data_IF_222823339852
#
_entry.id   IF_222823339852
#
_cell.length_a   1.000
_cell.length_b   1.000
_cell.length_c   1.000
_cell.angle_alpha   90.00
_cell.angle_beta   90.00
_cell.angle_gamma   90.00
#
_symmetry.space_group_name_H-M   'P 1'
#
loop_
_entity.id
_entity.type
_entity.pdbx_description
1 polymer ?
#
# COMPACT_ATOMS: atom_id res chain seq x y z
N UNK A 1 12.52 6.26 8.13
CA UNK A 1 12.06 5.65 9.64
C UNK A 1 12.18 4.10 9.94
N UNK A 2 11.88 4.44 11.33
CA UNK A 2 12.46 3.37 12.03
C UNK A 2 11.98 1.95 12.12
N UNK A 3 12.23 0.72 11.28
CA UNK A 3 11.53 -0.72 10.93
C UNK A 3 11.08 -1.03 12.53
N UNK A 4 11.71 -0.52 13.62
CA UNK A 4 11.60 -0.89 15.04
C UNK A 4 10.09 -0.29 15.51
N UNK A 5 9.60 0.76 15.02
CA UNK A 5 8.06 1.29 15.40
C UNK A 5 7.27 0.76 15.01
N UNK A 6 6.77 -0.34 15.70
CA UNK A 6 5.75 -1.44 15.80
C UNK A 6 4.80 -1.28 16.96
N UNK A 7 5.26 -0.52 17.96
CA UNK A 7 4.86 -0.07 18.59
C UNK A 7 4.21 1.51 19.09
N UNK A 8 2.77 1.51 19.03
CA UNK A 8 2.28 2.91 18.58
C UNK A 8 1.99 3.64 20.09
N UNK A 9 2.99 3.87 20.91
CA UNK A 9 2.95 4.35 22.32
C UNK A 9 1.72 5.65 22.06
N UNK A 10 2.04 6.65 21.30
CA UNK A 10 0.75 8.01 21.72
C UNK A 10 -1.00 7.65 21.48
N UNK A 11 -0.83 6.13 20.93
CA UNK A 11 -2.00 5.40 20.65
C UNK A 11 -2.40 4.88 21.97
N UNK A 12 -2.11 4.69 23.13
CA UNK A 12 -2.03 3.70 24.32
C UNK A 12 -1.75 2.52 24.04
N UNK A 13 -1.30 2.01 23.40
CA UNK A 13 0.36 0.92 23.24
C UNK A 13 0.68 0.49 24.45
N UNK A 14 0.85 -0.61 25.23
CA UNK A 14 2.14 -0.87 26.08
C UNK A 14 3.08 -1.16 25.31
N UNK A 15 4.71 -1.52 25.89
CA UNK A 15 5.41 -2.70 24.63
C UNK A 15 5.53 -3.69 25.64
N UNK A 16 5.12 -4.47 24.51
CA UNK A 16 5.20 -5.65 24.55
C UNK A 16 7.24 -6.37 23.73
N UNK A 17 7.21 -7.88 24.12
CA UNK A 17 8.75 -8.18 23.87
C UNK A 17 8.93 -8.27 22.91
N UNK A 18 10.36 -7.97 22.29
CA UNK A 18 11.33 -7.94 20.84
C UNK A 18 10.69 -9.34 20.23
N UNK A 19 10.71 -9.15 18.84
CA UNK A 19 11.06 -10.50 17.99
C UNK A 19 12.16 -9.97 16.94
N UNK A 20 13.04 -10.48 16.87
CA UNK A 20 14.23 -10.32 15.73
C UNK A 20 13.82 -9.87 14.65
N UNK A 21 15.55 -8.90 14.25
CA UNK A 21 15.75 -7.94 13.24
C UNK A 21 15.79 -8.53 11.99
N UNK A 22 15.60 -8.21 10.89
CA UNK A 22 15.18 -8.71 9.69
C UNK A 22 16.15 -7.64 9.03
N UNK A 23 16.89 -7.97 8.11
CA UNK A 23 17.29 -6.95 6.91
C UNK A 23 16.92 -6.39 5.56
N UNK A 24 16.84 -5.27 5.92
CA UNK A 24 16.07 -4.59 4.90
C UNK A 24 16.84 -4.09 3.48
N UNK A 25 16.49 -4.24 2.49
CA UNK A 25 17.19 -4.34 1.29
C UNK A 25 16.79 -3.29 0.36
N UNK A 26 17.63 -2.50 -0.27
CA UNK A 26 17.21 -1.59 -1.21
C UNK A 26 15.94 -1.15 -2.02
N UNK A 27 15.69 -2.69 -2.56
CA UNK A 27 14.15 -2.16 -3.18
C UNK A 27 13.05 -2.20 -2.31
N UNK A 28 13.32 -1.85 -0.46
CA UNK A 28 11.92 -1.78 -0.14
C UNK A 28 12.39 0.06 0.07
N UNK A 29 13.41 0.56 0.23
CA UNK A 29 13.69 2.09 0.25
C UNK A 29 13.11 2.89 -0.87
N UNK A 30 13.11 2.16 -2.28
CA UNK A 30 12.50 2.53 -3.37
C UNK A 30 10.71 2.99 -3.22
N UNK A 31 10.30 2.00 -2.79
CA UNK A 31 8.75 1.53 -2.73
C UNK A 31 8.34 2.46 -2.19
N UNK A 32 8.63 3.09 -0.79
CA UNK A 32 8.36 4.03 0.41
C UNK A 32 7.98 5.08 -0.53
N UNK A 33 8.79 5.98 -1.24
CA UNK A 33 8.79 6.93 -1.91
C UNK A 33 7.37 6.94 -2.83
N UNK A 34 6.82 5.98 -3.31
CA UNK A 34 5.43 5.97 -4.04
C UNK A 34 4.62 5.98 -3.14
N UNK A 35 3.98 6.03 -1.88
CA UNK A 35 2.75 6.13 -1.69
C UNK A 35 2.31 7.19 -1.15
N UNK A 36 3.27 7.86 -0.37
CA UNK A 36 3.19 9.01 0.02
C UNK A 36 2.37 10.25 -0.99
N UNK A 37 2.08 10.60 -1.62
CA UNK A 37 1.07 10.54 -2.72
C UNK A 37 -0.37 10.03 -3.06
N UNK A 38 -0.52 8.96 -2.69
CA UNK A 38 -1.47 8.17 -2.98
C UNK A 38 -2.96 8.61 -2.05
N UNK A 39 -3.08 9.97 -1.11
CA UNK A 39 -3.91 10.16 -0.12
C UNK A 39 -5.40 10.32 -0.69
N UNK A 40 -5.32 10.79 -2.16
CA UNK A 40 -6.47 11.42 -2.63
C UNK A 40 -7.11 10.55 -3.65
N UNK A 41 -7.30 9.68 -3.73
CA UNK A 41 -7.79 8.79 -4.78
C UNK A 41 -8.20 7.21 -4.37
N UNK A 42 -9.39 7.38 -3.96
CA UNK A 42 -9.98 5.95 -3.91
C UNK A 42 -10.74 5.40 -2.56
N UNK A 43 -12.10 6.88 -2.55
CA UNK A 43 -13.55 6.32 -2.22
C UNK A 43 -13.62 5.09 -3.16
N UNK A 44 -13.82 4.18 -2.35
CA UNK A 44 -14.70 2.52 -3.30
C UNK A 44 -13.80 1.86 -3.66
N UNK A 45 -13.31 1.15 -2.47
CA UNK A 45 -12.93 -0.51 -3.29
C UNK A 45 -13.95 -1.31 -2.55
N UNK A 46 -14.49 -1.57 -3.10
CA UNK A 46 -15.77 -2.95 -2.77
C UNK A 46 -14.57 -4.25 -2.46
N UNK A 47 -15.58 -4.43 -1.02
CA UNK A 47 -14.43 -6.16 -0.72
C UNK A 47 -14.57 -7.16 -1.86
N UNK A 48 -14.04 -6.88 -2.65
CA UNK A 48 -13.16 -8.36 -3.12
C UNK A 48 -12.15 -9.18 -3.37
N UNK A 49 -12.45 -10.25 -2.61
CA UNK A 49 -11.26 -11.10 -1.70
C UNK A 49 -11.02 -11.61 -3.45
N UNK A 50 -9.79 -11.38 -4.02
CA UNK A 50 -8.74 -12.04 -5.02
C UNK A 50 -7.92 -12.54 -4.32
N UNK A 51 -8.00 -14.25 -4.53
CA UNK A 51 -6.64 -15.23 -4.31
C UNK A 51 -6.26 -14.11 -5.18
N UNK A 52 -4.67 -14.13 -4.51
CA UNK A 52 -3.53 -13.39 -5.31
C UNK A 52 -2.30 -14.90 -5.35
N UNK A 53 -2.49 -15.70 -5.82
CA UNK A 53 -1.70 -16.92 -6.20
C UNK A 53 -0.76 -15.74 -7.05
N UNK A 54 0.61 -15.90 -6.94
CA UNK A 54 2.06 -15.98 -7.69
C UNK A 54 3.45 -15.33 -6.92
N UNK A 55 4.61 -16.11 -7.44
CA UNK A 55 5.84 -16.13 -6.80
C UNK A 55 6.48 -14.90 -6.90
N UNK A 56 6.44 -13.32 -5.37
CA UNK A 56 6.67 -12.56 -5.40
C UNK A 56 8.09 -12.17 -5.20
N UNK A 57 9.15 -12.93 -5.05
CA UNK A 57 10.25 -13.28 -4.90
C UNK A 57 10.70 -13.18 -6.15
N UNK A 58 10.12 -13.25 -7.52
CA UNK A 58 10.94 -14.36 -8.77
C UNK A 58 11.06 -12.86 -9.42
N UNK A 59 9.93 -12.04 -9.45
CA UNK A 59 9.50 -10.80 -10.48
C UNK A 59 10.74 -9.48 -9.60
N UNK A 60 10.91 -9.40 -8.56
CA UNK A 60 11.57 -8.19 -7.88
C UNK A 60 13.33 -8.68 -8.71
N UNK A 61 14.10 -9.70 -8.77
CA UNK A 61 15.16 -9.92 -9.37
C UNK A 61 15.25 -9.99 -10.89
N UNK A 62 14.30 -10.32 -11.41
CA UNK A 62 13.82 -9.88 -12.93
C UNK A 62 14.37 -8.83 -13.49
N UNK A 63 15.57 -8.55 -14.23
CA UNK A 63 16.28 -7.55 -15.06
C UNK A 63 15.63 -6.84 -15.83
N UNK A 64 15.63 -5.45 -16.11
CA UNK A 64 14.34 -4.77 -17.44
C UNK A 64 14.60 -5.36 -18.77
N UNK A 65 16.01 -5.77 -18.48
CA UNK A 65 16.26 -6.11 -19.77
C UNK A 65 17.80 -7.10 -19.57
N UNK A 66 18.43 -8.15 -20.34
CA UNK A 66 19.48 -8.69 -20.33
C UNK A 66 20.63 -7.66 -20.31
N UNK A 67 21.40 -8.09 -18.77
CA UNK A 67 22.95 -7.72 -18.21
C UNK A 67 21.96 -6.05 -18.05
N UNK A 68 21.06 -5.61 -17.54
CA UNK A 68 20.15 -4.31 -16.86
C UNK A 68 20.78 -4.43 -15.49
N UNK A 69 21.22 -3.65 -14.83
CA UNK A 69 22.23 -4.09 -13.15
C UNK A 69 21.33 -2.52 -12.63
N UNK A 70 20.71 -1.46 -13.43
CA UNK A 70 20.04 -0.58 -13.08
C UNK A 70 19.05 -0.12 -12.25
N UNK A 71 17.92 -1.52 -13.04
CA UNK A 71 16.73 -1.55 -13.30
C UNK A 71 16.20 -2.71 -13.13
N UNK A 72 15.53 -3.60 -12.58
CA UNK A 72 14.65 -4.60 -12.18
C UNK A 72 13.46 -4.59 -13.10
N UNK A 73 12.45 -5.37 -13.08
CA UNK A 73 10.76 -5.37 -13.59
C UNK A 73 10.36 -4.25 -12.48
N UNK A 74 10.12 -4.94 -11.61
CA UNK A 74 9.66 -4.62 -10.53
C UNK A 74 9.95 -2.51 -10.27
N UNK A 75 11.65 -2.71 -10.22
CA UNK A 75 12.18 -1.21 -10.19
C UNK A 75 11.40 0.13 -10.97
N UNK A 76 11.41 -1.05 -12.31
CA UNK A 76 11.26 0.63 -13.02
C UNK A 76 9.55 0.57 -13.83
N UNK A 77 8.85 -0.46 -13.07
CA UNK A 77 7.36 -0.56 -12.84
C UNK A 77 6.84 0.97 -11.45
N UNK A 78 7.56 0.75 -10.38
CA UNK A 78 7.04 1.64 -9.39
C UNK A 78 7.69 2.85 -9.99
N UNK A 79 8.62 3.40 -10.51
CA UNK A 79 9.64 4.27 -10.97
C UNK A 79 8.29 5.09 -12.18
N UNK A 80 8.07 4.17 -13.08
CA UNK A 80 7.12 4.86 -14.13
C UNK A 80 5.73 5.00 -13.47
N UNK A 81 4.82 3.88 -12.56
CA UNK A 81 3.86 4.51 -11.96
C UNK A 81 3.89 5.77 -10.83
N UNK A 82 4.76 5.88 -10.47
CA UNK A 82 5.00 6.88 -9.28
C UNK A 82 5.08 8.32 -10.42
N UNK A 83 5.85 7.94 -11.33
CA UNK A 83 6.00 9.23 -12.57
C UNK A 83 4.24 9.44 -13.25
N UNK A 84 3.64 8.75 -13.57
CA UNK A 84 2.01 8.63 -13.98
C UNK A 84 1.20 9.63 -13.01
N UNK A 85 1.04 9.02 -11.88
CA UNK A 85 0.77 9.64 -10.59
C UNK A 85 0.90 11.08 -10.10
N UNK A 86 1.91 11.51 -10.40
CA UNK A 86 2.76 12.46 -9.58
C UNK A 86 2.40 13.96 -10.74
N UNK A 87 1.80 13.42 -12.64
CA UNK A 87 1.60 14.02 -13.23
C UNK A 87 0.16 14.17 -13.64
N UNK A 88 -0.36 13.04 -13.71
CA UNK A 88 -1.79 12.87 -13.38
C UNK A 88 -2.04 12.54 -14.93
N UNK A 89 -1.34 11.26 -15.70
CA UNK A 89 -1.06 10.32 -16.66
C UNK A 89 -2.62 10.03 -16.80
N UNK A 90 -2.89 10.08 -17.55
CA UNK A 90 -4.65 8.95 -18.13
C UNK A 90 -3.89 7.75 -18.47
N UNK A 91 -5.03 6.56 -17.92
CA UNK A 91 -4.21 5.01 -18.62
C UNK A 91 -3.69 5.38 -19.79
N UNK A 92 -4.77 5.70 -20.50
CA UNK A 92 -4.76 5.39 -22.08
C UNK A 92 -3.52 6.09 -22.58
N UNK A 93 -3.24 7.53 -22.38
CA UNK A 93 -1.21 7.88 -22.33
C UNK A 93 -0.66 7.49 -21.63
N UNK A 94 -0.73 6.78 -20.81
CA UNK A 94 0.79 5.99 -19.98
C UNK A 94 0.97 4.73 -20.98
N UNK A 95 -0.60 4.17 -21.18
CA UNK A 95 -0.52 2.59 -21.85
C UNK A 95 0.64 3.01 -23.32
N UNK A 96 0.09 3.87 -24.29
CA UNK A 96 0.99 4.08 -25.18
C UNK A 96 2.36 4.81 -24.64
N UNK A 97 3.08 5.45 -24.13
CA UNK A 97 4.23 5.91 -23.08
C UNK A 97 4.79 4.91 -23.09
N UNK A 98 3.89 3.15 -22.81
CA UNK A 98 4.89 2.08 -22.02
C UNK A 98 4.96 1.74 -23.14
N UNK A 99 4.47 1.33 -24.55
CA UNK A 99 4.50 0.81 -25.87
C UNK A 99 5.73 1.34 -26.16
N UNK A 100 5.97 3.12 -26.59
CA UNK A 100 6.82 3.24 -27.13
C UNK A 100 8.40 2.91 -26.06
N UNK A 101 8.54 2.91 -25.11
CA UNK A 101 9.58 2.60 -23.88
C UNK A 101 9.66 1.10 -24.29
N UNK A 102 8.75 0.45 -24.34
CA UNK A 102 9.04 -1.35 -25.08
C UNK A 102 9.88 -1.13 -26.41
N UNK A 103 9.21 -0.20 -27.26
CA UNK A 103 9.93 -0.25 -28.62
C UNK A 103 11.55 0.37 -28.56
N UNK A 104 11.88 1.26 -27.51
CA UNK A 104 13.04 1.76 -27.16
C UNK A 104 13.89 0.44 -26.59
N UNK A 105 13.79 0.05 -26.13
CA UNK A 105 14.57 -0.50 -25.22
C UNK A 105 14.96 -2.32 -25.78
N UNK A 106 15.75 -2.77 -26.01
CA UNK A 106 16.59 -3.68 -26.34
C UNK A 106 15.46 -5.29 -26.34
N UNK A 107 15.51 -5.96 -27.50
CA UNK A 107 14.66 -7.35 -27.88
C UNK A 107 14.90 -8.14 -26.72
N UNK A 108 14.07 -8.83 -25.90
CA UNK A 108 13.88 -9.35 -24.94
C UNK A 108 13.59 -8.68 -23.37
N UNK A 109 12.85 -7.24 -23.68
CA UNK A 109 12.96 -6.40 -22.18
C UNK A 109 11.56 -7.07 -21.47
N UNK A 110 11.72 -6.74 -20.32
CA UNK A 110 10.64 -6.96 -19.58
C UNK A 110 9.72 -5.70 -18.97
N UNK A 111 9.27 -4.65 -19.90
CA UNK A 111 8.89 -3.83 -19.55
C UNK A 111 7.23 -4.13 -19.20
N UNK A 112 6.84 -3.50 -18.65
CA UNK A 112 5.34 -3.85 -18.59
C UNK A 112 4.96 -3.03 -19.90
N UNK A 113 3.54 -3.29 -20.61
CA UNK A 113 3.13 -3.22 -21.60
C UNK A 113 1.75 -2.18 -21.27
N UNK A 114 1.15 -1.90 -20.16
CA UNK A 114 0.28 -1.46 -19.75
C UNK A 114 -0.17 -0.77 -18.39
N UNK A 115 -0.88 -0.06 -17.96
CA UNK A 115 -1.27 0.30 -16.63
C UNK A 115 -1.59 -0.82 -15.57
N UNK A 116 -2.25 -1.21 -16.07
CA UNK A 116 -2.85 -2.76 -15.89
C UNK A 116 -1.72 -3.49 -15.47
N UNK A 117 -0.99 -4.01 -16.45
CA UNK A 117 0.14 -4.83 -16.06
C UNK A 117 0.86 -4.17 -14.91
N UNK A 118 1.06 -2.99 -15.04
CA UNK A 118 2.03 -1.76 -13.74
C UNK A 118 1.25 -2.51 -12.41
N UNK A 119 0.10 -2.06 -12.33
CA UNK A 119 -0.73 -2.19 -11.61
C UNK A 119 -1.15 -3.69 -10.07
N UNK A 120 -0.80 -4.50 -11.21
CA UNK A 120 -1.17 -6.40 -11.25
C UNK A 120 0.72 -6.46 -9.96
N UNK A 121 1.50 -5.91 -11.06
CA UNK A 121 2.79 -5.61 -10.25
C UNK A 121 3.27 -5.41 -9.08
N UNK A 122 2.86 -4.05 -8.99
CA UNK A 122 2.74 -3.60 -7.74
C UNK A 122 1.58 -3.90 -6.94
N UNK A 123 0.85 -4.23 -6.95
CA UNK A 123 -0.55 -4.92 -6.05
C UNK A 123 -0.18 -5.43 -4.83
N UNK A 124 0.82 -6.32 -4.86
CA UNK A 124 1.73 -7.32 -3.84
C UNK A 124 2.34 -6.43 -2.44
N UNK A 125 2.55 -5.40 -2.74
CA UNK A 125 3.50 -4.17 -2.47
C UNK A 125 2.75 -3.01 -2.14
N UNK A 126 1.54 -3.07 -2.06
CA UNK A 126 0.56 -2.09 -2.12
C UNK A 126 -0.37 -2.91 -0.81
N UNK A 127 -0.06 -4.42 -0.80
CA UNK A 127 -0.35 -5.29 0.02
C UNK A 127 -0.31 -5.58 1.58
N UNK A 128 0.79 -5.63 1.26
CA UNK A 128 1.82 -4.98 2.97
C UNK A 128 1.25 -4.09 3.76
N UNK A 129 0.66 -3.30 3.21
CA UNK A 129 -0.14 -2.10 3.63
C UNK A 129 -1.07 -2.41 4.81
N UNK A 130 -1.19 -2.44 5.90
CA UNK A 130 -1.49 -2.71 7.14
C UNK A 130 -2.50 -2.14 7.41
N UNK A 131 -3.83 -1.85 7.18
CA UNK A 131 -5.26 -0.99 7.38
C UNK A 131 -5.39 -1.29 8.88
N UNK A 132 -5.57 -0.27 10.08
CA UNK A 132 -5.82 -0.35 11.24
C UNK A 132 -6.78 0.60 11.51
N UNK A 133 -7.75 0.20 12.32
CA UNK A 133 -9.13 0.78 12.61
C UNK A 133 -8.21 2.07 13.32
N UNK A 134 -9.10 3.01 13.56
CA UNK A 134 -8.40 3.98 14.30
C UNK A 134 -9.73 4.80 15.09
N UNK A 135 -9.61 5.34 16.25
CA UNK A 135 -10.93 6.61 16.96
C UNK A 135 -10.21 7.57 16.05
N UNK A 136 -11.66 8.03 15.93
CA UNK A 136 -12.38 9.54 15.38
C UNK A 136 -11.20 10.66 15.76
N UNK A 137 -11.57 10.64 17.27
CA UNK A 137 -10.14 11.73 17.60
C UNK A 137 -8.85 11.20 18.22
N UNK A 138 -8.43 10.12 17.36
CA UNK A 138 -7.04 9.77 17.22
C UNK A 138 -6.93 9.44 18.54
N UNK A 139 -7.49 8.78 19.95
CA UNK A 139 -7.08 8.48 20.95
C UNK A 139 -6.14 7.09 21.03
N UNK A 140 -6.88 5.98 20.30
CA UNK A 140 -6.38 4.49 20.11
C UNK A 140 -6.54 4.06 18.60
N UNK A 141 -5.66 3.18 18.51
CA UNK A 141 -5.86 2.41 17.31
C UNK A 141 -6.81 0.59 17.72
N UNK A 142 -7.66 0.45 17.07
CA UNK A 142 -8.50 -0.84 17.37
C UNK A 142 -7.90 -1.87 17.18
N UNK A 143 -6.61 -2.33 17.66
CA UNK A 143 -5.92 -3.62 16.97
C UNK A 143 -5.07 -4.15 18.85
N UNK A 144 -4.67 -5.57 18.51
CA UNK A 144 -4.37 -6.13 19.48
C UNK A 144 -5.68 -6.23 20.86
N UNK A 145 -5.89 -5.49 22.15
CA UNK A 145 -6.62 -5.91 22.87
C UNK A 145 -7.91 -5.26 22.99
N UNK A 146 -7.83 -4.09 21.38
CA UNK A 146 -8.91 -3.54 21.51
C UNK A 146 -9.80 -3.94 20.26
N UNK A 147 -9.09 -4.82 19.61
CA UNK A 147 -9.24 -5.68 18.34
C UNK A 147 -10.50 -5.78 18.42
N UNK A 148 -11.32 -6.31 19.40
CA UNK A 148 -13.11 -6.58 19.51
C UNK A 148 -13.85 -5.34 20.00
N UNK A 149 -13.07 -4.03 20.07
CA UNK A 149 -14.07 -3.50 21.07
C UNK A 149 -14.41 -2.86 19.67
N UNK A 150 -15.76 -2.28 20.09
CA UNK A 150 -16.84 -1.41 19.81
C UNK A 150 -16.60 0.35 19.48
N UNK A 151 -15.78 0.47 20.77
CA UNK A 151 -16.11 1.93 21.40
C UNK A 151 -14.58 2.19 22.20
N UNK A 152 -13.88 3.50 21.35
CA UNK A 152 -12.70 4.12 22.18
C UNK A 152 -13.00 3.87 23.43
N UNK A 153 -12.13 3.31 24.41
CA UNK A 153 -12.14 3.08 26.27
C UNK A 153 -11.69 5.12 26.57
N UNK A 154 -11.56 5.77 25.45
CA UNK A 154 -10.94 6.87 26.25
C UNK A 154 -12.04 8.35 26.06
N UNK A 155 -12.33 7.99 25.04
CA UNK A 155 -13.25 9.46 24.50
C UNK A 155 -15.12 8.97 23.87
N UNK A 156 -15.15 7.26 24.47
CA UNK A 156 -16.49 6.69 24.00
C UNK A 156 -16.81 6.75 22.47
N UNK A 157 -15.92 7.43 21.71
CA UNK A 157 -16.36 7.43 20.36
C UNK A 157 -16.37 6.09 19.59
N UNK A 158 -17.60 5.68 18.64
CA UNK A 158 -17.82 4.21 18.00
C UNK A 158 -16.35 4.10 17.30
N UNK A 159 -16.06 3.03 16.60
CA UNK A 159 -15.33 2.84 16.28
C UNK A 159 -16.09 2.70 14.78
N UNK A 160 -17.42 2.60 14.65
CA UNK A 160 -18.27 2.68 12.93
C UNK A 160 -18.71 3.90 12.84
N UNK A 161 -18.50 4.23 11.05
CA UNK A 161 -19.12 5.23 11.09
C UNK A 161 -21.17 5.29 11.22
N UNK A 162 -20.72 6.51 11.49
CA UNK A 162 -22.40 7.33 11.35
C UNK A 162 -23.15 7.67 10.22
N UNK A 163 -24.39 6.58 9.89
CA UNK A 163 -25.02 7.09 8.73
C UNK A 163 -25.23 8.49 9.08
N UNK A 164 -25.33 9.35 8.37
CA UNK A 164 -25.30 10.75 8.36
C UNK A 164 -26.98 10.99 8.23
N UNK A 165 -27.57 10.45 7.52
CA UNK A 165 -29.21 10.89 6.90
C UNK A 165 -29.81 9.82 8.00
N UNK A 166 -29.49 8.96 8.62
CA UNK A 166 -30.46 8.35 9.58
C UNK A 166 -30.09 8.27 10.95
N UNK A 167 -28.98 8.86 11.21
CA UNK A 167 -28.36 8.92 12.75
C UNK A 167 -27.89 7.42 13.19
N UNK A 168 -27.76 6.74 12.71
CA UNK A 168 -27.23 5.41 12.95
C UNK A 168 -26.29 4.59 12.38
N UNK A 169 -25.72 3.81 13.64
CA UNK A 169 -24.24 3.37 13.20
C UNK A 169 -24.10 1.95 12.42
N UNK A 170 -23.52 2.00 11.19
CA UNK A 170 -23.50 1.37 10.08
C UNK A 170 -21.81 0.19 10.66
N UNK A 171 -22.51 -1.10 11.38
CA UNK A 171 -21.26 -1.59 11.83
C UNK A 171 -20.67 -2.58 10.35
N UNK A 172 -19.81 -2.65 10.64
CA UNK A 172 -18.42 -3.20 9.45
C UNK A 172 -18.14 -1.89 8.67
N UNK A 173 -18.46 -0.70 8.45
CA UNK A 173 -17.88 0.01 7.82
C UNK A 173 -16.80 1.24 9.44
N UNK A 174 -15.33 1.00 9.20
CA UNK A 174 -14.72 2.18 10.27
C UNK A 174 -14.72 3.49 10.14
N UNK A 175 -14.93 4.07 11.31
CA UNK A 175 -15.17 5.86 11.24
C UNK A 175 -14.07 6.31 10.60
N UNK A 176 -12.88 5.76 10.91
CA UNK A 176 -11.61 5.95 10.92
C UNK A 176 -10.41 5.19 10.53
N UNK A 177 -9.55 4.68 8.87
CA UNK A 177 -9.07 3.91 9.02
C UNK A 177 -7.48 4.46 9.08
N UNK A 178 -6.51 4.01 9.03
CA UNK A 178 -4.80 4.35 9.10
C UNK A 178 -4.52 3.31 8.62
N UNK A 179 -3.46 3.66 7.56
CA UNK A 179 -2.88 2.66 6.43
C UNK A 179 -1.21 2.33 6.78
N UNK A 180 -0.54 1.76 7.46
CA UNK A 180 0.92 1.58 7.82
C UNK A 180 1.57 0.92 6.91
N UNK A 181 2.74 1.02 6.27
CA UNK A 181 3.70 0.60 5.73
C UNK A 181 4.78 0.29 6.41
N UNK A 182 4.91 -1.40 6.86
CA UNK A 182 5.78 -1.36 7.94
C UNK A 182 7.54 -1.66 7.54
#
# INVERSE_FOLDING_TARGET
>A
MDMSYTTWIWHGEQLGKKGTDVEMTNTYSMSRDVDDHYRGIHENVDEQQDNCPMNFVEDAEIPLYQGCSKYTRLSIAAVLYKHKTMYGYSNKSFDNLLEILCDMLPELNTIPNSTRSVEMLLKPFQLNCIRIHACVNDCCLFRNDLEKSETCPKCGSSRWKLNDRNKKIHKGSPAKVLTYFP
#
